data_IF_718301686102
#
_entry.id   IF_718301686102
#
_cell.length_a   1.000
_cell.length_b   1.000
_cell.length_c   1.000
_cell.angle_alpha   90.00
_cell.angle_beta   90.00
_cell.angle_gamma   90.00
#
_symmetry.space_group_name_H-M   'P 1'
#
loop_
_entity.id
_entity.type
_entity.pdbx_description
1 polymer ?
#
# COMPACT_ATOMS: atom_id res chain seq x y z
N UNK A 1 -25.91 24.27 -16.94
CA UNK A 1 -25.33 23.68 -15.62
C UNK A 1 -26.04 22.43 -15.55
N UNK A 2 -25.20 21.34 -15.38
CA UNK A 2 -25.83 19.63 -14.73
C UNK A 2 -25.93 19.95 -13.63
N UNK A 3 -26.72 20.02 -12.38
CA UNK A 3 -26.54 20.03 -10.81
C UNK A 3 -26.79 18.33 -10.69
N UNK A 4 -25.78 17.88 -11.17
CA UNK A 4 -25.47 16.25 -10.49
C UNK A 4 -25.29 16.12 -8.96
N UNK A 5 -26.60 16.42 -8.23
CA UNK A 5 -26.23 16.13 -6.71
C UNK A 5 -25.32 14.82 -6.87
N UNK A 6 -24.13 15.15 -6.02
CA UNK A 6 -23.37 14.38 -5.76
C UNK A 6 -23.58 13.52 -4.48
N UNK A 7 -23.87 12.40 -4.61
CA UNK A 7 -24.52 11.08 -3.81
C UNK A 7 -23.53 10.38 -3.16
N UNK A 8 -22.96 10.57 -1.64
CA UNK A 8 -22.18 9.46 -1.30
C UNK A 8 -22.51 7.91 -1.06
N UNK A 9 -22.16 7.34 -1.26
CA UNK A 9 -22.25 5.47 -1.03
C UNK A 9 -22.52 5.42 0.94
N UNK A 10 -23.42 4.35 0.87
CA UNK A 10 -24.06 3.95 2.31
C UNK A 10 -22.79 3.84 3.04
N UNK A 11 -21.84 3.35 2.84
CA UNK A 11 -20.79 2.87 3.63
C UNK A 11 -20.12 4.34 3.67
N UNK A 12 -19.74 5.01 2.70
CA UNK A 12 -19.03 6.66 3.14
C UNK A 12 -20.09 7.59 3.63
N UNK A 13 -21.05 7.77 3.96
CA UNK A 13 -22.26 8.41 4.49
C UNK A 13 -22.06 7.79 6.14
N UNK A 14 -21.93 6.60 6.82
CA UNK A 14 -21.79 5.68 7.68
C UNK A 14 -20.74 6.32 7.93
N UNK A 15 -19.58 6.23 7.41
CA UNK A 15 -18.27 6.76 7.98
C UNK A 15 -18.10 8.05 7.68
N UNK A 16 -19.12 9.12 6.95
CA UNK A 16 -19.12 10.72 7.40
C UNK A 16 -19.56 11.01 8.37
N UNK A 17 -20.75 10.10 9.11
CA UNK A 17 -21.25 10.06 10.44
C UNK A 17 -20.25 9.85 12.05
N UNK A 18 -19.53 9.11 11.47
CA UNK A 18 -18.38 8.30 12.77
C UNK A 18 -17.53 9.57 12.97
N UNK A 19 -16.75 10.56 11.58
CA UNK A 19 -15.54 10.89 11.69
C UNK A 19 -15.85 11.98 12.37
N UNK A 20 -14.68 12.36 13.15
CA UNK A 20 -14.07 13.40 14.34
C UNK A 20 -12.95 13.50 13.59
N UNK A 21 -12.01 14.86 14.27
CA UNK A 21 -10.71 15.48 14.67
C UNK A 21 -9.89 14.32 15.38
N UNK A 22 -8.98 14.24 14.38
CA UNK A 22 -7.93 12.95 15.17
C UNK A 22 -8.22 11.37 14.89
N UNK A 23 -9.42 11.22 14.49
CA UNK A 23 -9.57 10.09 13.48
C UNK A 23 -8.71 9.60 12.31
N UNK A 24 -8.30 8.17 12.54
CA UNK A 24 -8.13 7.39 11.23
C UNK A 24 -9.46 6.67 10.44
N UNK A 25 -9.49 7.46 9.12
CA UNK A 25 -10.34 6.56 8.62
C UNK A 25 -9.88 5.71 7.44
N UNK A 26 -10.05 4.53 8.15
CA UNK A 26 -9.47 3.07 7.25
C UNK A 26 -10.19 2.25 6.36
N UNK A 27 -9.93 1.70 5.53
CA UNK A 27 -10.36 0.95 4.49
C UNK A 27 -9.83 0.90 3.14
N UNK A 28 -10.20 -0.33 2.40
CA UNK A 28 -9.53 -1.11 1.57
C UNK A 28 -9.59 -0.01 0.74
N UNK A 29 -8.03 -0.43 -0.21
CA UNK A 29 -7.97 0.93 -1.65
C UNK A 29 -9.23 0.75 -2.53
N UNK A 30 -9.63 1.85 -2.99
CA UNK A 30 -10.79 1.94 -3.97
C UNK A 30 -12.09 2.29 -3.02
N UNK A 31 -12.25 2.73 -1.72
CA UNK A 31 -13.17 2.41 -0.85
C UNK A 31 -13.85 4.04 -1.02
N UNK A 32 -13.06 5.43 -1.86
CA UNK A 32 -13.67 6.59 -1.93
C UNK A 32 -13.26 7.24 -0.38
N UNK A 33 -12.18 6.75 -0.13
CA UNK A 33 -11.35 7.32 1.73
C UNK A 33 -11.13 9.07 1.40
N UNK A 34 -11.05 9.37 -0.04
CA UNK A 34 -10.63 11.02 -0.48
C UNK A 34 -11.65 11.78 -0.49
N UNK A 35 -12.40 11.32 -0.95
CA UNK A 35 -13.69 11.88 -1.51
C UNK A 35 -14.83 11.97 -0.03
N UNK A 36 -14.19 10.96 0.87
CA UNK A 36 -15.20 10.83 1.74
C UNK A 36 -14.31 12.07 3.16
N UNK A 37 -13.31 12.31 3.16
CA UNK A 37 -12.60 13.06 3.54
C UNK A 37 -13.03 14.50 3.44
N UNK A 38 -12.46 14.76 2.13
CA UNK A 38 -13.17 16.25 1.60
C UNK A 38 -14.67 16.60 2.03
N UNK A 39 -15.65 16.01 1.81
CA UNK A 39 -17.10 15.82 2.17
C UNK A 39 -17.01 16.29 3.76
N UNK A 40 -16.34 15.50 4.64
CA UNK A 40 -16.10 15.69 6.10
C UNK A 40 -15.78 17.32 6.48
N UNK A 41 -14.25 17.35 5.59
CA UNK A 41 -13.55 18.64 5.80
C UNK A 41 -15.26 20.01 5.29
N UNK A 42 -15.74 20.08 4.33
CA UNK A 42 -16.82 20.78 4.14
C UNK A 42 -18.30 20.97 5.15
N UNK A 43 -18.57 19.79 4.95
CA UNK A 43 -19.76 19.60 6.29
C UNK A 43 -19.23 20.07 7.57
N UNK A 44 -17.43 20.09 8.17
CA UNK A 44 -17.47 20.39 9.74
C UNK A 44 -16.02 21.42 10.00
N UNK A 45 -15.14 21.62 8.67
CA UNK A 45 -14.46 22.87 9.02
C UNK A 45 -14.09 23.80 7.88
N UNK A 46 -15.35 23.67 6.51
CA UNK A 46 -15.30 24.54 5.84
C UNK A 46 -14.96 26.08 5.78
N UNK A 47 -14.98 26.44 7.17
CA UNK A 47 -14.40 27.76 7.27
C UNK A 47 -12.38 27.75 7.70
N UNK A 48 -12.29 27.15 7.91
CA UNK A 48 -10.85 27.12 7.68
C UNK A 48 -9.76 26.86 6.72
N UNK A 49 -8.46 26.93 6.29
CA UNK A 49 -7.82 26.85 5.22
C UNK A 49 -7.66 25.11 5.17
N UNK A 50 -7.77 24.52 4.05
CA UNK A 50 -7.36 23.25 4.10
C UNK A 50 -5.70 22.58 3.51
N UNK A 51 -5.65 21.71 4.06
CA UNK A 51 -4.23 21.42 3.83
C UNK A 51 -4.40 19.44 3.71
N UNK A 52 -3.44 19.14 2.46
CA UNK A 52 -3.58 17.85 2.05
C UNK A 52 -2.13 17.25 2.03
N UNK A 53 -1.72 16.68 2.96
CA UNK A 53 -0.50 15.45 2.80
C UNK A 53 -0.21 14.47 2.10
N UNK A 54 0.16 14.38 1.40
CA UNK A 54 -0.05 12.68 0.76
C UNK A 54 1.33 12.40 -0.09
N UNK A 55 1.10 11.27 -0.56
CA UNK A 55 2.74 10.93 -1.20
C UNK A 55 2.53 11.74 -2.42
N UNK A 56 4.30 11.72 -2.86
CA UNK A 56 4.56 12.82 -3.99
C UNK A 56 3.75 12.24 -4.96
N UNK A 57 3.54 11.21 -5.44
CA UNK A 57 2.89 10.68 -6.79
C UNK A 57 1.69 10.77 -6.94
N UNK A 58 1.05 10.61 -5.49
CA UNK A 58 -0.68 10.91 -5.48
C UNK A 58 -0.93 12.52 -5.45
N UNK A 59 0.23 13.22 -5.36
CA UNK A 59 0.20 14.98 -5.44
C UNK A 59 0.41 15.27 -6.91
N UNK A 60 0.92 14.28 -7.61
CA UNK A 60 1.08 14.63 -9.28
C UNK A 60 0.14 14.45 -10.13
N UNK A 61 -0.58 13.10 -9.16
CA UNK A 61 -1.66 12.56 -10.21
C UNK A 61 -2.84 13.02 -10.79
N UNK A 62 -2.97 14.14 -10.42
CA UNK A 62 -4.67 15.29 -10.60
C UNK A 62 -5.51 14.36 -9.76
N UNK A 63 -5.84 13.24 -8.97
CA UNK A 63 -6.94 12.63 -8.52
C UNK A 63 -7.04 13.63 -7.24
N UNK A 64 -6.48 14.28 -6.08
CA UNK A 64 -7.47 15.19 -5.26
C UNK A 64 -7.98 16.76 -5.96
N UNK A 65 -7.49 17.15 -6.93
CA UNK A 65 -7.84 18.38 -7.58
C UNK A 65 -9.37 17.59 -8.57
N UNK A 66 -9.27 16.21 -9.07
CA UNK A 66 -10.42 16.03 -9.19
C UNK A 66 -11.78 15.67 -8.41
N UNK A 67 -11.01 14.73 -7.33
CA UNK A 67 -11.97 14.93 -6.47
C UNK A 67 -12.61 15.74 -5.63
N UNK A 68 -12.07 16.73 -5.30
CA UNK A 68 -12.04 18.48 -4.64
C UNK A 68 -13.28 18.86 -5.40
N UNK A 69 -12.65 19.20 -6.59
CA UNK A 69 -13.66 19.60 -7.81
C UNK A 69 -15.00 19.30 -7.73
N UNK A 70 -15.27 18.19 -7.84
CA UNK A 70 -16.81 17.05 -8.08
C UNK A 70 -17.61 17.77 -6.54
N UNK A 71 -17.18 18.40 -5.31
CA UNK A 71 -17.49 18.88 -4.19
C UNK A 71 -17.65 20.42 -3.98
N UNK A 72 -16.93 20.86 -5.20
CA UNK A 72 -16.65 22.23 -5.50
C UNK A 72 -15.55 23.50 -4.55
N UNK A 73 -14.76 22.27 -4.42
CA UNK A 73 -13.06 22.88 -3.26
C UNK A 73 -12.41 23.39 -4.42
N UNK A 74 -12.11 24.62 -4.61
CA UNK A 74 -11.37 25.16 -5.54
C UNK A 74 -9.49 25.42 -5.09
N UNK A 75 -10.00 25.78 -3.43
CA UNK A 75 -8.84 26.02 -2.68
C UNK A 75 -8.74 25.50 -1.45
N UNK A 76 -7.14 24.82 -2.13
CA UNK A 76 -6.59 23.85 -0.99
C UNK A 76 -5.04 23.71 -1.01
N UNK A 77 -4.14 23.06 0.04
CA UNK A 77 -2.59 23.61 -0.03
C UNK A 77 -2.53 21.48 -0.08
N UNK A 78 -1.95 21.24 -1.64
CA UNK A 78 -1.45 20.11 -1.60
C UNK A 78 0.00 19.82 -1.58
N UNK A 79 0.31 18.86 -1.01
CA UNK A 79 1.65 18.58 -0.91
C UNK A 79 2.51 17.40 -0.63
N UNK A 80 3.41 17.00 -0.59
CA UNK A 80 3.80 15.46 -0.23
C UNK A 80 4.57 15.74 1.35
N UNK A 81 4.41 14.35 2.06
CA UNK A 81 4.91 14.16 3.47
C UNK A 81 6.52 14.26 3.07
N UNK A 82 7.27 14.57 1.90
CA UNK A 82 8.49 15.31 1.92
C UNK A 82 8.88 16.65 2.69
N UNK A 83 7.78 17.65 2.37
CA UNK A 83 7.59 18.84 2.83
C UNK A 83 6.80 19.04 4.30
N UNK A 84 6.55 18.02 4.45
CA UNK A 84 5.63 18.29 5.76
C UNK A 84 6.32 19.18 7.38
N UNK A 85 7.78 19.63 6.87
CA UNK A 85 8.19 20.60 7.66
C UNK A 85 7.99 21.68 7.58
N UNK A 86 7.84 22.00 6.41
CA UNK A 86 6.74 23.59 5.99
C UNK A 86 5.81 23.82 6.54
N UNK A 87 4.92 23.17 7.11
CA UNK A 87 3.53 23.18 8.01
C UNK A 87 3.95 23.35 9.38
N UNK A 88 4.66 22.81 9.80
CA UNK A 88 5.12 22.78 11.47
C UNK A 88 4.13 23.70 12.35
N UNK A 89 4.29 25.19 11.72
CA UNK A 89 3.72 26.43 12.62
C UNK A 89 2.71 27.30 11.90
N UNK A 90 1.73 25.84 10.69
CA UNK A 90 0.21 26.24 10.92
C UNK A 90 -0.30 26.13 11.86
N UNK A 91 -1.83 26.99 12.09
CA UNK A 91 -2.60 26.63 13.14
C UNK A 91 -3.76 27.00 12.90
N UNK A 92 -4.72 26.50 13.24
CA UNK A 92 -6.38 27.11 12.99
C UNK A 92 -6.59 26.34 11.76
N UNK A 93 -6.02 25.61 11.36
CA UNK A 93 -6.07 24.67 9.70
C UNK A 93 -6.95 23.15 10.00
N UNK A 94 -7.73 22.77 8.38
CA UNK A 94 -7.62 21.34 8.82
C UNK A 94 -6.75 20.71 7.85
N UNK A 95 -6.47 19.72 8.64
CA UNK A 95 -4.99 18.50 8.03
C UNK A 95 -5.76 16.99 7.07
N UNK A 96 -5.66 17.03 6.24
CA UNK A 96 -5.81 15.33 5.89
C UNK A 96 -4.16 14.61 5.51
N UNK A 97 -4.31 14.08 6.09
CA UNK A 97 -3.21 13.17 6.07
C UNK A 97 -3.20 12.09 5.02
N UNK A 98 -2.79 11.53 4.23
CA UNK A 98 -3.24 11.00 3.14
C UNK A 98 -1.73 9.79 3.12
N UNK A 99 -2.18 8.42 3.20
CA UNK A 99 -1.19 7.64 3.30
C UNK A 99 -0.28 7.27 4.30
N UNK A 100 -0.78 6.75 6.04
CA UNK A 100 0.11 6.54 6.84
C UNK A 100 1.40 6.66 6.59
N UNK A 101 1.84 7.12 6.77
CA UNK A 101 3.78 7.49 7.05
C UNK A 101 4.50 7.37 7.75
N UNK A 102 3.31 7.75 8.88
CA UNK A 102 3.62 8.48 10.61
C UNK A 102 3.88 6.82 11.53
N UNK A 103 4.92 6.26 11.04
CA UNK A 103 5.58 5.33 11.72
C UNK A 103 6.73 5.31 12.65
N UNK A 104 7.05 5.10 14.03
CA UNK A 104 7.99 5.02 14.95
C UNK A 104 8.41 6.61 15.19
N UNK A 105 9.31 7.18 15.01
CA UNK A 105 9.92 8.54 15.88
C UNK A 105 11.01 9.25 14.88
N UNK A 106 10.26 8.92 13.64
CA UNK A 106 11.07 9.83 12.41
C UNK A 106 10.61 11.34 12.30
N UNK A 107 11.66 12.40 11.89
CA UNK A 107 11.35 13.48 11.46
C UNK A 107 10.04 14.04 10.89
N UNK A 108 9.08 12.88 10.16
CA UNK A 108 8.07 13.28 9.86
C UNK A 108 7.15 13.01 10.94
N UNK A 109 7.15 11.86 11.71
CA UNK A 109 6.41 11.89 13.03
C UNK A 109 6.32 12.96 13.98
N UNK A 110 7.59 13.53 14.44
CA UNK A 110 7.37 14.82 15.01
C UNK A 110 6.99 15.93 14.62
N UNK A 111 7.03 16.23 12.85
CA UNK A 111 6.41 17.51 12.51
C UNK A 111 4.46 16.73 12.42
N UNK A 112 4.11 15.42 12.17
CA UNK A 112 2.83 15.26 12.08
C UNK A 112 2.49 15.39 13.47
N UNK A 113 3.14 14.53 14.60
CA UNK A 113 2.40 14.96 16.02
C UNK A 113 2.43 16.48 16.46
N UNK A 114 3.18 17.33 15.90
CA UNK A 114 3.15 19.03 15.70
C UNK A 114 1.86 19.68 15.51
N UNK A 115 1.82 19.11 14.51
CA UNK A 115 0.73 19.95 13.34
C UNK A 115 -0.32 19.59 13.91
N UNK A 116 -0.80 18.40 13.95
CA UNK A 116 -1.94 17.63 14.84
C UNK A 116 -2.77 18.59 15.93
N UNK A 117 -1.21 18.98 17.08
CA UNK A 117 -1.23 19.32 18.30
C UNK A 117 -2.26 20.67 18.65
N UNK A 118 -1.66 21.62 17.05
CA UNK A 118 -2.50 22.31 16.94
C UNK A 118 -3.81 23.14 15.71
N UNK A 119 -3.60 21.85 15.20
CA UNK A 119 -4.73 22.15 14.37
C UNK A 119 -5.78 20.95 14.14
N UNK A 120 -6.86 20.98 13.62
CA UNK A 120 -7.86 19.74 13.27
C UNK A 120 -7.36 18.91 12.36
N UNK A 121 -7.32 17.33 12.50
CA UNK A 121 -6.84 16.89 11.47
C UNK A 121 -7.85 14.93 11.29
N UNK A 122 -7.70 14.56 10.02
CA UNK A 122 -7.55 12.85 10.01
C UNK A 122 -6.59 12.52 9.32
N UNK A 123 -6.74 11.06 9.57
CA UNK A 123 -5.72 10.29 8.55
C UNK A 123 -6.43 9.34 7.54
N UNK A 124 -5.84 9.12 6.87
CA UNK A 124 -6.20 7.82 5.42
C UNK A 124 -5.53 7.04 5.35
N UNK A 125 -5.42 5.52 5.84
CA UNK A 125 -4.77 4.76 5.90
C UNK A 125 -5.85 3.11 5.09
N UNK A 126 -4.89 2.39 4.39
CA UNK A 126 -5.13 1.36 4.06
C UNK A 126 -4.88 0.24 5.22
N UNK A 127 -4.16 0.66 5.79
CA UNK A 127 -3.41 -0.18 7.07
C UNK A 127 -2.99 0.61 8.01
N UNK A 128 -4.00 0.59 9.38
CA UNK A 128 -3.31 1.91 10.13
C UNK A 128 -2.12 1.70 10.90
N UNK A 129 -1.78 0.39 11.37
CA UNK A 129 -0.55 -0.33 11.73
C UNK A 129 -0.46 -1.37 12.25
N UNK A 130 0.60 -2.27 12.40
CA UNK A 130 0.54 -3.61 12.63
C UNK A 130 0.62 -4.02 13.84
N UNK A 131 1.70 -2.85 14.61
CA UNK A 131 2.02 -3.42 15.90
C UNK A 131 1.84 -1.79 16.79
N UNK A 132 1.52 -1.69 18.28
CA UNK A 132 1.35 -0.64 18.61
C UNK A 132 2.40 0.26 18.73
N UNK A 133 3.10 0.11 18.43
CA UNK A 133 4.58 1.18 18.30
C UNK A 133 4.33 2.17 17.08
N UNK A 134 3.47 1.68 16.29
CA UNK A 134 2.72 2.36 14.78
C UNK A 134 1.87 3.28 15.27
N UNK A 135 0.81 3.49 16.27
CA UNK A 135 0.01 4.10 16.39
C UNK A 135 0.53 5.48 17.53
N UNK A 136 1.69 5.22 17.88
CA UNK A 136 2.40 6.42 19.13
C UNK A 136 2.54 8.01 17.62
N UNK A 137 2.44 8.27 17.00
CA UNK A 137 3.00 9.26 16.13
C UNK A 137 1.13 9.97 16.31
N UNK A 138 0.04 8.95 16.38
CA UNK A 138 -1.26 8.94 16.23
C UNK A 138 -1.93 9.57 17.50
N UNK A 139 -0.98 8.64 18.76
CA UNK A 139 -2.17 8.84 20.00
C UNK A 139 -1.35 10.08 20.82
N UNK A 140 0.18 10.48 20.25
CA UNK A 140 0.74 11.90 20.67
C UNK A 140 -0.08 12.97 20.01
N UNK A 141 -0.69 12.92 18.62
CA UNK A 141 -1.16 13.70 18.34
C UNK A 141 -2.42 14.27 18.84
N UNK A 142 -3.61 13.05 19.16
CA UNK A 142 -4.68 13.14 19.90
C UNK A 142 -4.01 13.70 21.50
N UNK A 143 -3.09 13.63 22.06
CA UNK A 143 -2.93 14.14 23.37
C UNK A 143 -3.08 13.12 24.46
N UNK A 144 -3.06 11.67 23.78
CA UNK A 144 -3.70 10.47 25.08
C UNK A 144 -1.84 10.15 25.44
N UNK A 145 -0.73 10.76 24.97
CA UNK A 145 -0.03 10.31 25.80
C UNK A 145 0.47 12.13 25.69
N UNK A 146 1.83 12.38 27.01
CA UNK A 146 2.51 13.71 26.37
C UNK A 146 3.93 13.14 26.15
N UNK A 147 4.73 12.33 25.83
CA UNK A 147 5.47 11.67 24.98
C UNK A 147 5.34 10.55 24.78
N UNK A 148 6.72 10.08 23.73
CA UNK A 148 6.86 8.53 24.07
C UNK A 148 7.38 7.93 24.78
N UNK A 149 7.94 8.40 26.03
CA UNK A 149 8.65 8.12 27.10
C UNK A 149 7.50 7.43 27.74
N UNK A 150 6.42 8.02 27.81
CA UNK A 150 5.66 8.08 28.62
C UNK A 150 4.74 6.96 28.49
N UNK A 151 4.34 6.97 27.09
CA UNK A 151 4.15 5.48 26.87
C UNK A 151 4.59 4.23 26.67
N UNK A 152 5.65 4.08 26.06
CA UNK A 152 6.75 3.03 26.28
C UNK A 152 6.52 2.70 27.91
N UNK A 153 6.76 3.57 28.89
CA UNK A 153 7.27 2.91 30.69
C UNK A 153 5.29 2.36 30.89
N UNK A 154 4.09 2.71 29.97
CA UNK A 154 3.10 2.33 30.74
C UNK A 154 3.27 1.13 29.62
N UNK A 155 3.50 0.88 28.47
CA UNK A 155 2.94 -0.66 27.91
C UNK A 155 3.74 -1.38 27.23
N UNK A 156 5.20 -0.93 27.27
CA UNK A 156 6.45 -1.74 26.59
C UNK A 156 7.11 -2.21 27.74
N UNK A 157 7.48 -3.24 27.37
CA UNK A 157 8.65 -4.19 27.93
C UNK A 157 9.86 -4.76 26.95
N UNK A 158 11.09 -3.76 26.92
CA UNK A 158 12.13 -4.51 26.22
C UNK A 158 12.50 -5.86 26.42
N UNK A 159 13.01 -6.70 25.53
CA UNK A 159 14.33 -7.69 26.33
C UNK A 159 15.39 -7.30 26.09
N UNK A 160 15.79 -7.36 27.11
CA UNK A 160 17.47 -6.85 28.05
C UNK A 160 18.75 -7.66 27.33
N UNK A 161 17.92 -9.27 26.79
CA UNK A 161 19.06 -9.90 26.12
C UNK A 161 19.82 -10.02 25.05
N UNK A 162 19.39 -8.79 24.03
CA UNK A 162 19.32 -8.60 22.44
C UNK A 162 20.00 -7.15 22.05
N UNK A 163 21.30 -7.19 21.56
CA UNK A 163 22.22 -6.23 21.54
C UNK A 163 21.04 -5.00 20.86
N UNK A 164 19.96 -4.80 20.21
CA UNK A 164 19.16 -3.72 19.98
C UNK A 164 17.77 -3.89 20.95
N UNK A 165 17.35 -2.82 21.19
CA UNK A 165 15.59 -2.89 21.70
C UNK A 165 14.63 -4.03 21.05
N UNK A 166 14.21 -4.88 21.27
CA UNK A 166 13.04 -5.63 20.95
C UNK A 166 12.15 -5.49 22.03
N UNK A 167 10.51 -5.60 21.26
CA UNK A 167 9.26 -5.43 22.01
C UNK A 167 9.30 -6.70 22.36
N UNK A 168 9.59 -7.10 23.68
CA UNK A 168 9.25 -8.71 24.54
C UNK A 168 7.73 -8.67 24.80
N UNK A 169 7.60 -8.35 25.34
CA UNK A 169 5.89 -7.86 25.51
C UNK A 169 4.55 -6.63 25.55
N UNK A 170 3.81 -6.33 25.33
CA UNK A 170 3.23 -5.39 25.83
C UNK A 170 1.85 -4.97 27.17
N UNK A 171 1.92 -4.26 27.79
CA UNK A 171 1.53 -4.22 29.00
C UNK A 171 0.03 -2.92 28.39
N UNK A 172 -1.01 -3.71 29.77
CA UNK A 172 -2.06 -2.55 29.65
C UNK A 172 -2.78 -2.58 28.11
N UNK A 173 -2.73 -3.63 27.58
CA UNK A 173 -3.09 -3.80 26.13
C UNK A 173 -5.40 -3.66 26.31
N UNK A 174 -5.62 -3.59 27.13
CA UNK A 174 -7.01 -3.30 26.87
C UNK A 174 -6.79 -1.62 26.96
N UNK A 175 -6.53 -1.08 27.48
CA UNK A 175 -6.72 0.66 27.43
C UNK A 175 -5.57 1.25 25.95
N UNK A 176 -4.95 0.28 25.33
CA UNK A 176 -4.55 0.44 23.82
C UNK A 176 -5.90 -0.13 23.14
N UNK A 177 -6.20 -0.88 23.68
CA UNK A 177 -7.27 -0.93 22.22
C UNK A 177 -8.94 0.00 22.72
N UNK A 178 -9.26 -0.04 23.51
CA UNK A 178 -9.45 1.23 23.73
C UNK A 178 -9.29 2.41 23.07
N UNK A 179 -8.57 3.16 23.12
CA UNK A 179 -7.51 4.30 22.47
C UNK A 179 -7.62 4.04 21.01
N UNK A 180 -7.14 3.11 20.47
CA UNK A 180 -7.25 2.07 19.10
C UNK A 180 -8.49 2.39 18.43
N UNK A 181 -9.69 1.89 19.49
CA UNK A 181 -11.47 1.85 18.70
C UNK A 181 -11.40 2.77 18.57
N UNK A 182 -11.49 3.95 20.03
CA UNK A 182 -11.69 5.44 19.66
C UNK A 182 -11.62 6.03 18.70
N UNK A 183 -9.74 5.82 17.94
CA UNK A 183 -10.00 6.67 16.56
C UNK A 183 -10.24 6.10 15.32
N UNK A 184 -10.20 4.77 15.47
CA UNK A 184 -10.40 4.01 13.87
C UNK A 184 -11.75 4.02 13.32
N UNK A 185 -11.90 4.71 12.18
CA UNK A 185 -13.73 5.09 11.18
C UNK A 185 -13.63 3.96 10.44
N UNK A 186 -13.91 2.60 10.81
CA UNK A 186 -14.09 1.80 9.30
C UNK A 186 -15.17 2.02 8.16
N UNK A 187 -13.91 2.04 6.81
CA UNK A 187 -14.70 2.10 5.73
C UNK A 187 -15.18 1.40 4.86
N UNK A 188 -15.61 -0.02 5.77
CA UNK A 188 -15.46 -1.50 4.75
C UNK A 188 -16.94 -1.26 3.77
N UNK A 189 -16.48 -1.60 2.62
CA UNK A 189 -17.16 -1.93 1.11
C UNK A 189 -17.55 -3.30 1.36
N UNK A 190 -19.47 -3.21 1.53
CA UNK A 190 -19.85 -4.85 0.92
C UNK A 190 -19.21 -5.01 -0.73
N UNK A 191 -18.26 -5.73 -1.14
CA UNK A 191 -17.74 -6.02 -2.52
C UNK A 191 -18.72 -6.97 -2.78
N UNK A 192 -18.96 -7.07 -3.79
CA UNK A 192 -19.82 -8.16 -4.59
C UNK A 192 -18.98 -8.72 -5.03
N UNK A 193 -17.49 -8.56 -5.39
CA UNK A 193 -16.41 -9.25 -5.77
C UNK A 193 -15.97 -10.55 -5.16
N UNK A 194 -15.62 -11.74 -5.50
CA UNK A 194 -15.27 -13.24 -4.98
C UNK A 194 -13.95 -13.17 -5.32
N UNK A 195 -13.07 -13.10 -4.27
CA UNK A 195 -11.65 -13.29 -4.62
C UNK A 195 -11.21 -14.73 -4.45
N UNK A 196 -10.48 -15.55 -5.85
CA UNK A 196 -10.49 -16.84 -5.82
C UNK A 196 -8.61 -16.59 -5.73
N UNK A 197 -8.26 -16.87 -4.51
CA UNK A 197 -6.74 -17.37 -4.51
C UNK A 197 -5.92 -18.89 -5.07
N UNK A 198 -5.40 -18.84 -5.81
CA UNK A 198 -4.68 -20.47 -6.32
C UNK A 198 -3.13 -19.87 -6.43
N UNK A 199 -2.70 -20.75 -5.47
CA UNK A 199 -1.45 -21.05 -4.87
C UNK A 199 -0.83 -22.33 -6.12
N UNK A 200 0.34 -21.96 -6.51
CA UNK A 200 1.16 -22.97 -7.53
C UNK A 200 2.32 -22.63 -6.90
N UNK A 201 2.57 -24.47 -6.15
CA UNK A 201 4.24 -24.70 -5.90
C UNK A 201 4.95 -24.76 -6.99
N UNK A 202 5.83 -24.15 -7.13
CA UNK A 202 7.25 -24.33 -7.64
C UNK A 202 8.32 -25.05 -7.64
N UNK A 203 8.90 -26.08 -8.21
CA UNK A 203 9.88 -26.38 -8.14
C UNK A 203 10.98 -25.09 -7.87
N UNK A 204 12.34 -25.88 -7.78
CA UNK A 204 13.42 -25.02 -7.87
C UNK A 204 14.46 -25.80 -7.65
N UNK A 205 15.90 -25.59 -8.04
CA UNK A 205 17.40 -26.44 -7.94
C UNK A 205 17.40 -26.40 -6.75
N UNK A 206 17.66 -27.49 -6.04
CA UNK A 206 17.75 -27.50 -4.46
C UNK A 206 19.25 -27.73 -4.04
N UNK A 207 20.26 -28.34 -5.02
CA UNK A 207 21.47 -28.24 -5.16
C UNK A 207 22.28 -27.23 -5.13
N UNK A 208 21.65 -26.47 -6.12
CA UNK A 208 22.33 -25.00 -6.39
C UNK A 208 21.53 -24.18 -5.13
N UNK A 209 20.63 -24.16 -4.74
CA UNK A 209 20.43 -23.36 -3.74
C UNK A 209 21.10 -23.33 -1.91
N UNK A 210 21.04 -25.14 -2.21
CA UNK A 210 22.35 -25.31 -0.87
C UNK A 210 23.64 -25.02 -1.04
N UNK A 211 24.34 -25.18 -2.46
CA UNK A 211 25.65 -24.42 -2.74
C UNK A 211 25.83 -23.08 -2.40
N UNK A 212 24.90 -22.13 -3.12
CA UNK A 212 24.88 -20.70 -2.50
C UNK A 212 24.58 -20.42 -1.43
N UNK A 213 24.16 -21.28 -0.48
CA UNK A 213 24.06 -20.74 1.24
C UNK A 213 25.15 -21.51 1.62
N UNK A 214 26.23 -22.19 1.80
CA UNK A 214 27.16 -22.63 2.40
C UNK A 214 28.35 -22.48 1.60
N UNK A 215 28.30 -22.23 0.33
CA UNK A 215 29.72 -21.46 0.06
C UNK A 215 29.57 -19.81 -0.11
N UNK A 216 28.24 -19.08 0.14
CA UNK A 216 28.42 -17.35 0.23
C UNK A 216 28.64 -17.40 -1.56
N UNK A 217 28.51 -18.01 -2.38
CA UNK A 217 28.89 -17.66 -4.03
C UNK A 217 28.27 -16.94 -4.82
N UNK A 218 27.89 -16.00 -4.95
CA UNK A 218 26.76 -15.72 -5.77
C UNK A 218 27.16 -16.17 -7.47
N UNK A 219 26.40 -17.08 -8.18
CA UNK A 219 26.61 -17.71 -9.37
C UNK A 219 26.15 -17.04 -10.46
N UNK A 220 25.45 -15.80 -9.90
CA UNK A 220 25.25 -14.76 -11.23
C UNK A 220 26.06 -14.14 -11.10
N UNK A 221 27.10 -13.32 -10.74
CA UNK A 221 28.03 -12.26 -10.76
C UNK A 221 29.32 -13.45 -10.50
N UNK A 222 29.73 -14.04 -10.34
CA UNK A 222 31.10 -14.66 -10.25
C UNK A 222 31.70 -14.18 -8.58
N UNK A 223 31.04 -13.96 -7.88
CA UNK A 223 31.45 -13.18 -6.87
C UNK A 223 31.02 -13.73 -5.42
N UNK A 224 31.62 -13.17 -4.34
CA UNK A 224 31.77 -13.78 -2.50
C UNK A 224 30.83 -13.38 -2.66
N UNK A 225 29.39 -13.34 -1.75
CA UNK A 225 28.17 -12.59 -1.22
C UNK A 225 28.67 -12.41 0.34
N UNK A 226 29.06 -10.94 0.32
CA UNK A 226 29.17 -10.22 1.38
C UNK A 226 28.18 -9.90 2.35
N UNK A 227 27.03 -9.92 1.98
CA UNK A 227 26.00 -9.39 2.54
C UNK A 227 24.68 -10.16 2.96
N UNK A 228 24.07 -10.36 3.59
CA UNK A 228 22.81 -11.30 4.43
C UNK A 228 21.53 -10.73 3.44
N UNK A 229 21.57 -9.44 2.81
CA UNK A 229 20.64 -8.72 1.83
C UNK A 229 21.38 -9.57 0.05
N UNK A 230 22.01 -9.70 -0.18
CA UNK A 230 23.16 -9.95 -1.12
C UNK A 230 22.59 -11.45 -1.32
N UNK A 231 22.51 -12.03 -0.15
CA UNK A 231 22.32 -13.93 -0.19
C UNK A 231 21.19 -13.87 -0.09
N UNK A 232 20.12 -13.60 0.17
CA UNK A 232 18.92 -13.36 0.10
C UNK A 232 18.76 -13.28 -1.34
N UNK A 233 18.86 -12.51 -1.89
CA UNK A 233 18.62 -11.92 -3.46
C UNK A 233 19.00 -12.63 -4.35
N UNK A 234 20.56 -13.75 -3.99
CA UNK A 234 20.88 -14.48 -4.87
C UNK A 234 20.02 -15.73 -4.73
N UNK A 235 19.44 -16.23 -3.45
CA UNK A 235 18.47 -17.24 -3.25
C UNK A 235 17.00 -17.51 -3.87
N UNK A 236 17.00 -15.88 -4.33
CA UNK A 236 15.48 -15.40 -4.41
C UNK A 236 15.24 -15.86 -6.44
N UNK A 237 17.03 -15.35 -6.75
CA UNK A 237 16.96 -15.07 -7.90
C UNK A 237 16.89 -16.83 -8.50
N UNK A 238 17.84 -17.74 -7.86
CA UNK A 238 17.60 -19.14 -8.06
C UNK A 238 16.36 -19.77 -8.26
N UNK A 239 15.53 -19.97 -7.16
CA UNK A 239 14.10 -19.52 -7.63
C UNK A 239 13.07 -19.29 -8.34
N UNK A 240 13.34 -18.04 -8.60
CA UNK A 240 12.54 -17.32 -9.18
C UNK A 240 13.06 -17.67 -11.31
N UNK A 241 14.28 -17.71 -11.23
CA UNK A 241 14.71 -18.17 -12.72
C UNK A 241 14.34 -19.64 -12.88
N UNK A 242 14.08 -20.79 -12.23
CA UNK A 242 13.62 -22.04 -12.41
C UNK A 242 12.37 -22.09 -13.48
N UNK A 243 12.90 -23.28 -14.50
CA UNK A 243 11.84 -23.44 -15.92
C UNK A 243 10.69 -24.57 -15.33
N UNK A 244 10.62 -24.21 -14.32
CA UNK A 244 8.99 -24.61 -13.59
C UNK A 244 7.94 -23.58 -13.30
N UNK A 245 8.64 -22.64 -12.65
CA UNK A 245 7.79 -21.66 -12.28
C UNK A 245 7.80 -20.72 -13.59
N UNK A 246 8.77 -20.36 -14.67
CA UNK A 246 8.35 -19.86 -16.22
C UNK A 246 7.45 -21.17 -16.67
N UNK A 247 7.34 -21.97 -16.53
CA UNK A 247 6.68 -22.85 -17.41
C UNK A 247 5.12 -22.56 -16.48
N UNK A 248 4.77 -22.49 -15.68
CA UNK A 248 3.40 -21.96 -14.91
C UNK A 248 2.66 -20.80 -14.90
N UNK A 249 4.14 -19.48 -15.36
CA UNK A 249 3.62 -18.12 -15.39
C UNK A 249 3.57 -18.24 -17.48
N UNK A 250 3.73 -19.14 -17.94
CA UNK A 250 3.81 -19.04 -19.34
C UNK A 250 2.46 -19.62 -19.44
N UNK A 251 2.06 -20.79 -18.78
CA UNK A 251 0.46 -21.58 -18.76
C UNK A 251 -0.79 -20.79 -18.15
N UNK A 252 -0.40 -19.72 -17.86
CA UNK A 252 -1.17 -18.91 -17.06
C UNK A 252 -1.58 -17.60 -17.98
N UNK A 253 -0.53 -17.18 -18.27
CA UNK A 253 -0.12 -15.70 -19.05
C UNK A 253 -0.80 -16.28 -20.45
N UNK A 254 -0.90 -17.14 -20.62
CA UNK A 254 -1.24 -17.95 -21.94
C UNK A 254 -2.99 -18.30 -22.12
N UNK A 255 -3.34 -18.92 -21.46
CA UNK A 255 -4.79 -19.80 -20.74
C UNK A 255 -5.98 -18.27 -20.60
N UNK A 256 -5.20 -16.92 -20.41
CA UNK A 256 -6.02 -15.96 -20.09
C UNK A 256 -5.45 -14.96 -21.02
N UNK A 257 -7.05 -14.23 -21.55
CA UNK A 257 -6.98 -13.22 -22.62
C UNK A 257 -6.23 -11.76 -21.84
N UNK A 258 -6.80 -11.39 -20.56
CA UNK A 258 -6.07 -10.39 -20.25
C UNK A 258 -5.18 -10.50 -18.51
N UNK A 259 -3.85 -10.32 -18.52
CA UNK A 259 -3.75 -10.55 -16.82
C UNK A 259 -2.50 -9.34 -17.14
N UNK A 260 -2.90 -9.03 -15.49
CA UNK A 260 -1.53 -7.95 -14.66
C UNK A 260 -0.57 -9.07 -14.11
N UNK A 261 0.55 -9.07 -14.24
CA UNK A 261 1.43 -9.25 -13.43
C UNK A 261 2.15 -9.05 -12.74
N UNK A 262 2.50 -8.97 -11.20
CA UNK A 262 3.52 -8.40 -10.68
C UNK A 262 4.68 -9.00 -9.79
N UNK A 263 5.80 -8.21 -10.50
CA UNK A 263 7.12 -8.53 -9.79
C UNK A 263 7.93 -7.97 -9.19
N UNK A 264 8.90 -8.18 -8.49
CA UNK A 264 9.77 -7.57 -8.04
C UNK A 264 11.51 -6.61 -8.50
N UNK A 265 12.06 -7.68 -9.45
CA UNK A 265 13.13 -7.24 -9.85
C UNK A 265 13.51 -7.16 -11.51
N UNK A 266 14.36 -6.98 -12.11
CA UNK A 266 14.43 -6.91 -13.41
C UNK A 266 14.30 -7.96 -14.54
N UNK A 267 15.55 -8.67 -13.34
CA UNK A 267 15.70 -9.95 -14.49
C UNK A 267 14.27 -10.78 -14.07
N UNK A 268 13.35 -10.60 -13.33
CA UNK A 268 12.13 -11.39 -13.53
C UNK A 268 10.96 -10.30 -15.00
N UNK A 269 11.56 -9.29 -14.88
CA UNK A 269 10.75 -8.12 -15.98
C UNK A 269 11.77 -8.94 -17.56
N UNK A 270 12.58 -9.38 -17.55
CA UNK A 270 13.39 -9.59 -18.56
C UNK A 270 12.97 -11.33 -19.34
N UNK A 271 12.36 -12.09 -17.88
CA UNK A 271 11.70 -13.40 -18.20
C UNK A 271 10.28 -13.09 -18.61
N UNK A 272 9.79 -12.18 -17.87
CA UNK A 272 8.66 -11.85 -18.29
C UNK A 272 7.69 -11.15 -19.55
N UNK A 273 8.74 -10.75 -20.39
CA UNK A 273 9.34 -9.68 -21.53
C UNK A 273 9.50 -11.37 -22.81
N UNK A 274 10.32 -12.19 -22.58
CA UNK A 274 10.26 -12.94 -23.04
C UNK A 274 9.41 -13.99 -22.88
N UNK A 275 8.56 -14.71 -22.22
CA UNK A 275 7.17 -14.77 -22.40
C UNK A 275 5.75 -14.28 -22.59
N UNK A 276 5.94 -13.49 -22.86
CA UNK A 276 5.01 -12.11 -23.82
C UNK A 276 5.65 -12.28 -25.27
N UNK A 277 6.82 -12.43 -26.00
CA UNK A 277 7.55 -12.34 -27.05
C UNK A 277 7.07 -13.86 -27.28
N UNK A 278 7.23 -14.99 -26.81
CA UNK A 278 7.07 -16.54 -26.74
C UNK A 278 5.34 -16.74 -27.22
N UNK A 279 4.27 -16.29 -26.49
CA UNK A 279 3.30 -15.94 -26.57
C UNK A 279 2.53 -14.82 -28.21
N UNK A 280 3.42 -14.20 -28.25
CA UNK A 280 3.03 -12.95 -29.11
C UNK A 280 1.93 -12.04 -29.00
N UNK A 281 1.67 -12.17 -27.33
CA UNK A 281 0.57 -10.81 -26.68
C UNK A 281 1.13 -9.90 -26.92
N UNK A 282 0.56 -8.58 -27.24
CA UNK A 282 0.13 -7.46 -26.42
C UNK A 282 0.98 -7.52 -25.48
N UNK A 283 1.73 -6.74 -24.90
CA UNK A 283 2.28 -6.35 -23.47
C UNK A 283 2.40 -4.38 -23.14
N UNK A 284 2.19 -4.44 -22.02
CA UNK A 284 2.50 -3.13 -21.46
C UNK A 284 3.47 -2.80 -19.97
N UNK A 285 4.44 -2.40 -19.44
CA UNK A 285 5.25 -1.98 -18.18
C UNK A 285 4.49 -1.11 -17.67
N UNK A 286 4.64 -1.10 -16.19
CA UNK A 286 4.43 0.04 -15.31
C UNK A 286 5.52 -0.28 -13.93
N UNK A 287 6.92 0.53 -14.07
CA UNK A 287 7.88 0.34 -13.65
C UNK A 287 8.66 1.78 -12.89
N UNK A 288 9.65 1.86 -12.40
CA UNK A 288 10.61 2.73 -12.43
C UNK A 288 11.05 3.72 -13.10
N UNK A 289 10.82 2.62 -14.90
CA UNK A 289 11.08 4.03 -16.09
C UNK A 289 10.32 4.09 -16.81
N UNK A 290 9.15 2.75 -16.84
CA UNK A 290 8.15 2.98 -18.43
C UNK A 290 6.71 3.18 -16.71
N UNK A 291 5.67 4.01 -17.87
CA UNK A 291 4.14 3.91 -17.37
C UNK A 291 3.39 3.94 -18.78
N UNK A 292 3.61 2.51 -19.24
CA UNK A 292 2.85 2.42 -20.55
C UNK A 292 0.96 2.13 -20.03
N UNK A 293 0.51 2.54 -21.54
CA UNK A 293 -1.31 2.27 -20.67
C UNK A 293 -1.03 0.83 -21.26
N UNK A 294 -2.05 0.82 -20.75
CA UNK A 294 -2.16 -0.92 -20.91
C UNK A 294 -3.43 -0.84 -22.22
N UNK A 295 -2.97 -2.36 -23.29
CA UNK A 295 -2.67 -1.99 -24.02
C UNK A 295 -4.75 -2.19 -24.62
N UNK A 296 -5.13 -1.59 -26.10
CA UNK A 296 -6.44 -1.08 -26.11
C UNK A 296 -6.80 -2.52 -27.24
N UNK A 297 -6.88 -3.94 -26.98
CA UNK A 297 -6.82 -4.60 -27.07
C UNK A 297 -7.55 -5.91 -26.72
N UNK A 298 -7.83 -6.92 -27.67
CA UNK A 298 -8.73 -8.03 -26.55
C UNK A 298 -8.06 -9.11 -25.77
N UNK A 299 -6.91 -9.14 -25.99
CA UNK A 299 -5.48 -9.72 -25.05
C UNK A 299 -4.67 -8.96 -25.29
N UNK A 300 -3.68 -8.94 -23.84
CA UNK A 300 -2.84 -8.22 -23.57
C UNK A 300 -2.51 -8.86 -22.10
N UNK A 301 -1.13 -8.47 -22.02
CA UNK A 301 -0.09 -9.05 -20.64
C UNK A 301 0.19 -7.42 -20.26
N UNK A 302 -0.06 -7.15 -19.00
CA UNK A 302 0.54 -6.07 -18.08
C UNK A 302 1.38 -6.43 -16.73
N UNK A 303 2.94 -5.98 -16.89
CA UNK A 303 3.78 -6.07 -16.28
C UNK A 303 4.10 -5.06 -15.39
N UNK A 304 3.87 -5.36 -14.16
CA UNK A 304 3.54 -4.19 -12.83
C UNK A 304 5.00 -4.70 -11.98
N UNK A 305 5.83 -3.68 -11.77
CA UNK A 305 6.75 -3.62 -10.28
C UNK A 305 6.18 -3.35 -9.22
N UNK A 306 6.19 -4.39 -8.40
CA UNK A 306 5.77 -3.92 -7.01
C UNK A 306 6.03 -2.70 -6.19
N UNK A 307 7.20 -1.93 -6.48
CA UNK A 307 7.75 -0.42 -5.91
C UNK A 307 7.04 0.65 -6.69
N UNK A 308 6.31 0.11 -8.02
CA UNK A 308 5.82 1.22 -9.02
C UNK A 308 4.73 1.20 -9.17
N UNK A 309 4.26 -0.06 -8.88
CA UNK A 309 2.85 -0.44 -9.33
C UNK A 309 1.85 -0.52 -7.79
N UNK A 310 2.50 -0.84 -6.85
CA UNK A 310 1.31 -0.56 -5.40
C UNK A 310 0.50 0.61 -5.51
N UNK A 311 0.97 1.96 -6.09
CA UNK A 311 0.43 2.75 -6.30
C UNK A 311 0.00 3.42 -7.38
N UNK A 312 -0.98 4.32 -7.78
CA UNK A 312 -1.49 4.90 -8.65
C UNK A 312 -1.87 4.62 -9.97
N UNK A 313 -1.86 3.60 -10.18
CA UNK A 313 -3.10 2.89 -11.25
C UNK A 313 -3.95 1.84 -11.03
N UNK A 314 -4.96 1.59 -11.43
CA UNK A 314 -5.95 0.66 -11.69
C UNK A 314 -6.34 0.12 -12.96
N UNK A 315 -7.14 -1.27 -12.73
CA UNK A 315 -7.65 -2.39 -13.39
C UNK A 315 -8.61 -2.29 -13.51
N UNK A 316 -9.38 -2.17 -14.15
CA UNK A 316 -11.41 -3.06 -14.38
C UNK A 316 -11.05 -3.71 -15.45
N UNK A 317 -10.83 -4.04 -16.30
CA UNK A 317 -10.63 -4.99 -17.59
C UNK A 317 -9.94 -5.75 -17.81
N UNK A 318 -9.75 -6.35 -16.92
CA UNK A 318 -9.26 -8.14 -16.62
C UNK A 318 -9.74 -8.39 -14.95
N UNK A 319 -10.15 -9.86 -14.66
CA UNK A 319 -10.27 -10.31 -13.18
C UNK A 319 -9.12 -10.87 -13.04
N UNK A 320 -7.91 -11.43 -14.13
CA UNK A 320 -7.03 -12.12 -13.45
C UNK A 320 -5.51 -11.22 -13.39
N UNK A 321 -5.03 -11.96 -11.94
CA UNK A 321 -3.74 -11.37 -11.75
C UNK A 321 -2.95 -12.48 -11.11
N UNK A 322 -1.37 -12.21 -12.04
CA UNK A 322 -0.30 -13.43 -11.33
C UNK A 322 0.72 -12.57 -10.37
N UNK A 323 0.79 -13.15 -9.86
CA UNK A 323 2.28 -12.94 -8.86
C UNK A 323 3.47 -13.95 -9.12
N UNK A 324 4.25 -13.03 -10.29
CA UNK A 324 5.03 -14.06 -10.26
C UNK A 324 5.81 -14.82 -9.38
N UNK A 325 6.32 -13.26 -8.32
CA UNK A 325 6.80 -13.59 -7.11
C UNK A 325 6.35 -13.02 -6.37
N UNK A 326 6.35 -13.42 -4.64
CA UNK A 326 5.88 -12.64 -3.89
C UNK A 326 6.48 -11.16 -3.02
N UNK A 327 5.90 -10.32 -2.84
CA UNK A 327 6.76 -9.32 -2.19
C UNK A 327 6.47 -9.63 -0.49
N UNK A 328 7.83 -9.22 0.51
CA UNK A 328 7.54 -9.48 2.27
C UNK A 328 6.67 -8.71 2.33
N UNK A 329 5.82 -7.81 2.22
CA UNK A 329 5.07 -6.73 2.81
C UNK A 329 3.77 -7.38 2.53
N UNK A 330 3.05 -7.55 3.53
CA UNK A 330 1.96 -8.07 3.51
C UNK A 330 0.84 -6.97 2.38
N UNK A 331 1.22 -5.54 3.09
CA UNK A 331 0.47 -4.23 2.67
C UNK A 331 0.97 -3.72 1.21
N UNK A 332 1.84 -4.33 0.70
CA UNK A 332 2.40 -4.11 -0.56
C UNK A 332 1.06 -5.23 -1.43
N UNK A 333 1.07 -6.59 -0.90
CA UNK A 333 0.59 -7.57 -1.02
C UNK A 333 -0.81 -6.79 -1.50
N UNK A 334 -1.36 -6.78 -0.37
CA UNK A 334 -3.07 -6.65 -0.41
C UNK A 334 -3.17 -5.55 -1.55
N UNK A 335 -2.15 -4.14 -1.46
CA UNK A 335 -2.24 -2.56 -2.22
C UNK A 335 -2.04 -3.63 -4.19
N UNK A 336 -1.35 -4.32 -4.22
CA UNK A 336 -1.75 -5.05 -5.49
C UNK A 336 -2.50 -5.74 -5.66
N UNK A 337 -3.19 -6.72 -4.57
CA UNK A 337 -4.64 -7.11 -5.33
C UNK A 337 -6.12 -6.50 -5.35
N UNK A 338 -5.81 -5.65 -4.72
CA UNK A 338 -6.32 -3.98 -4.81
C UNK A 338 -6.73 -3.43 -6.17
N UNK A 339 -5.62 -3.74 -7.21
CA UNK A 339 -5.69 -3.03 -8.18
C UNK A 339 -6.66 -3.18 -8.96
N UNK A 340 -7.00 -4.63 -9.18
CA UNK A 340 -8.21 -5.39 -10.35
C UNK A 340 -9.52 -5.63 -9.18
N UNK A 341 -9.32 -4.72 -7.93
CA UNK A 341 -10.80 -5.26 -6.64
C UNK A 341 -11.25 -3.78 -7.06
N UNK A 342 -11.79 -3.35 -8.02
CA UNK A 342 -12.53 -2.09 -7.90
C UNK A 342 -13.79 -2.01 -7.54
N UNK A 343 -14.52 -1.07 -7.16
CA UNK A 343 -15.98 -1.33 -7.02
C UNK A 343 -16.97 -0.77 -8.11
N UNK A 344 -16.16 -0.17 -9.21
CA UNK A 344 -16.90 0.04 -10.30
C UNK A 344 -16.53 -1.22 -11.43
N UNK A 345 -15.62 -2.60 -11.09
CA UNK A 345 -15.61 -3.50 -12.02
C UNK A 345 -16.70 -4.62 -12.34
N UNK A 346 -16.59 -4.88 -13.55
CA UNK A 346 -17.83 -5.53 -14.06
C UNK A 346 -17.77 -6.99 -13.26
N UNK A 347 -16.42 -7.88 -13.06
CA UNK A 347 -16.58 -9.35 -12.53
C UNK A 347 -17.36 -9.57 -11.14
N UNK A 348 -17.35 -10.84 -11.11
CA UNK A 348 -17.68 -10.80 -9.94
C UNK A 348 -16.84 -11.58 -9.16
N UNK A 349 -16.14 -12.57 -9.77
CA UNK A 349 -15.04 -13.18 -9.51
C UNK A 349 -13.90 -12.65 -10.59
N UNK A 350 -12.83 -12.81 -8.93
CA UNK A 350 -10.84 -11.68 -9.55
C UNK A 350 -10.17 -13.41 -8.77
N UNK A 351 -9.65 -13.73 -10.12
CA UNK A 351 -8.52 -15.31 -9.81
C UNK A 351 -6.63 -14.14 -9.20
N UNK A 352 -6.65 -14.61 -8.48
CA UNK A 352 -4.86 -14.08 -8.02
C UNK A 352 -4.35 -15.61 -8.05
N UNK A 353 -3.41 -15.73 -8.64
CA UNK A 353 -2.48 -16.79 -8.98
C UNK A 353 -0.96 -16.35 -7.96
N UNK A 354 -0.99 -17.34 -7.02
CA UNK A 354 0.74 -16.99 -6.75
C UNK A 354 1.68 -18.04 -6.73
N UNK A 355 2.49 -17.52 -7.42
CA UNK A 355 4.07 -18.69 -8.31
C UNK A 355 5.00 -18.64 -6.75
N UNK A 356 4.50 -19.74 -5.78
CA UNK A 356 5.47 -20.02 -4.64
C UNK A 356 6.23 -21.35 -4.42
N UNK A 357 6.91 -21.46 -3.91
CA UNK A 357 8.38 -22.34 -3.85
C UNK A 357 8.08 -22.60 -2.34
N UNK A 358 8.24 -24.15 -2.10
CA UNK A 358 8.69 -24.62 -0.15
C UNK A 358 10.29 -25.16 -0.48
N UNK A 359 10.81 -24.37 0.40
CA UNK A 359 11.87 -24.80 0.98
C UNK A 359 11.82 -25.62 2.25
#
# INVERSE_FOLDING_TARGET
>A
MRNTEFKLYPHQEKALGLLRSGAILYGDVGSGKTLTSLAFYLKRYSHRPLYVITTAKKRDSGDWEEEAGLLGITEFVLDSWNNIRRYGEVKNAFFIFDEQRVVGSGSWAKKFIRIGRANDWILLSGTPGDTWMDYIPVFLANNFYKNKTEFINQHVEYDRMVKFPKVKQYHNVGKLLSLRNSILIPMRVNRTTKRLRKMYQCAYDKDIYKEVMDRRWNIFTEAPIETPSELAQTLRRVVATHPNRIHHATWIMGVHDKVVVFYNYNYELDILIGICEHLGKPYGQWNGRKHDRIPDTNEWLYLVQYTAGAEGWNCTETNVMLFYSLNYSYRIMEQAEGRIDRINTKFTKLEYFYLTSTS
#
